data_IF_198452337567
#
_entry.id   IF_198452337567
#
_cell.length_a   1.000
_cell.length_b   1.000
_cell.length_c   1.000
_cell.angle_alpha   90.00
_cell.angle_beta   90.00
_cell.angle_gamma   90.00
#
_symmetry.space_group_name_H-M   'P 1'
#
loop_
_entity.id
_entity.type
_entity.pdbx_description
1 polymer ?
#
# COMPACT_ATOMS: atom_id res chain seq x y z
N UNK A 1 39.66 -25.88 23.32
CA UNK A 1 39.67 -24.54 24.23
C UNK A 1 39.80 -23.29 23.77
N UNK A 2 40.77 -22.77 23.80
CA UNK A 2 41.22 -21.04 23.12
C UNK A 2 40.19 -21.13 21.55
N UNK A 3 40.47 -22.26 20.94
CA UNK A 3 39.32 -21.99 19.50
C UNK A 3 38.42 -22.03 19.65
N UNK A 4 37.49 -22.51 20.24
CA UNK A 4 36.04 -22.90 20.29
C UNK A 4 35.44 -21.75 21.03
N UNK A 5 36.05 -21.06 21.95
CA UNK A 5 35.78 -20.02 22.49
C UNK A 5 35.19 -18.98 21.75
N UNK A 6 36.71 -18.61 21.00
CA UNK A 6 36.45 -18.13 19.80
C UNK A 6 35.63 -17.79 18.43
N UNK A 7 35.07 -19.38 18.35
CA UNK A 7 34.87 -19.38 17.34
C UNK A 7 33.19 -19.10 17.56
N UNK A 8 32.85 -19.36 19.14
CA UNK A 8 31.57 -19.07 19.66
C UNK A 8 31.15 -17.66 19.62
N UNK A 9 31.98 -17.17 20.29
CA UNK A 9 31.93 -15.64 20.19
C UNK A 9 31.79 -15.01 18.88
N UNK A 10 32.56 -15.65 17.83
CA UNK A 10 31.90 -15.27 16.36
C UNK A 10 30.55 -15.21 15.91
N UNK A 11 30.25 -16.76 16.29
CA UNK A 11 28.68 -16.90 16.08
C UNK A 11 27.98 -16.16 16.34
N UNK A 12 28.13 -15.92 17.79
CA UNK A 12 26.93 -15.11 18.96
C UNK A 12 26.85 -13.79 18.34
N UNK A 13 28.27 -13.16 17.81
CA UNK A 13 28.38 -12.18 17.38
C UNK A 13 27.54 -11.57 15.73
N UNK A 14 27.98 -12.49 15.12
CA UNK A 14 26.84 -12.84 14.19
C UNK A 14 25.66 -13.25 13.80
N UNK A 15 25.39 -14.29 15.09
CA UNK A 15 23.25 -14.12 15.25
C UNK A 15 22.98 -13.15 15.94
N UNK A 16 23.58 -12.60 16.14
CA UNK A 16 22.98 -11.10 16.84
C UNK A 16 23.23 -10.30 15.50
N UNK A 17 24.39 -9.53 14.74
CA UNK A 17 24.16 -8.70 13.74
C UNK A 17 23.27 -9.71 12.80
N UNK A 18 22.87 -9.93 12.57
CA UNK A 18 21.62 -10.36 12.03
C UNK A 18 20.30 -10.54 12.57
N UNK A 19 20.31 -10.63 13.89
CA UNK A 19 19.12 -10.16 14.38
C UNK A 19 18.51 -8.52 14.68
N UNK A 20 19.77 -7.60 14.51
CA UNK A 20 19.75 -6.42 14.33
C UNK A 20 19.68 -5.62 13.16
N UNK A 21 19.32 -6.80 12.03
CA UNK A 21 18.62 -6.06 10.67
C UNK A 21 17.45 -5.73 10.81
N UNK A 22 16.79 -4.99 11.70
CA UNK A 22 15.52 -4.70 12.06
C UNK A 22 15.49 -3.75 10.60
N UNK A 23 14.20 -4.94 10.04
CA UNK A 23 13.64 -4.73 8.84
C UNK A 23 12.60 -3.16 8.57
N UNK A 24 12.88 -2.37 8.37
CA UNK A 24 12.39 -1.14 8.44
C UNK A 24 11.27 -1.26 7.60
N UNK A 25 10.13 -1.61 8.00
CA UNK A 25 8.94 -1.76 7.49
C UNK A 25 8.62 0.68 7.19
N UNK A 26 8.93 0.07 5.62
CA UNK A 26 9.22 1.56 5.19
C UNK A 26 7.90 2.12 4.50
N UNK A 27 7.03 3.30 5.36
CA UNK A 27 5.64 3.31 4.94
C UNK A 27 6.09 4.41 4.11
N UNK A 28 5.48 4.54 2.87
CA UNK A 28 5.77 5.74 1.89
C UNK A 28 4.28 6.36 1.88
N UNK A 29 4.29 7.78 1.56
CA UNK A 29 3.10 8.67 1.02
C UNK A 29 2.96 8.66 -0.34
N UNK A 30 1.42 8.25 -0.63
CA UNK A 30 1.32 8.45 -2.27
C UNK A 30 0.21 8.88 -2.44
N UNK A 31 0.71 10.27 -1.88
CA UNK A 31 0.27 11.77 -2.06
C UNK A 31 -0.54 11.89 -3.78
N UNK A 32 0.96 12.26 -4.34
CA UNK A 32 0.97 12.32 -5.53
C UNK A 32 -0.08 11.66 -6.98
N UNK A 33 0.54 9.86 -6.01
CA UNK A 33 -0.75 9.18 -6.95
C UNK A 33 -2.17 9.56 -6.96
N UNK A 34 -2.33 9.32 -5.27
CA UNK A 34 -3.72 10.14 -4.99
C UNK A 34 -4.32 10.92 -5.74
N UNK A 35 -3.78 12.38 -6.07
CA UNK A 35 -3.93 13.74 -6.93
C UNK A 35 -3.47 12.53 -8.58
N UNK A 36 -3.22 12.22 -8.99
CA UNK A 36 -3.12 11.98 -10.14
C UNK A 36 -4.92 10.67 -10.48
N UNK A 37 -5.26 9.95 -9.66
CA UNK A 37 -6.48 9.17 -9.71
C UNK A 37 -7.98 10.33 -9.40
N UNK A 38 -7.35 11.13 -8.56
CA UNK A 38 -8.70 11.97 -8.29
C UNK A 38 -8.60 13.35 -9.44
N UNK A 39 -7.91 13.01 -10.77
CA UNK A 39 -7.94 14.26 -11.99
C UNK A 39 -6.92 15.12 -11.73
N UNK A 40 -6.35 15.20 -10.56
CA UNK A 40 -5.55 16.93 -10.34
C UNK A 40 -4.13 16.45 -10.46
N UNK A 41 -3.31 17.73 -11.45
CA UNK A 41 -2.24 18.35 -11.27
C UNK A 41 -1.33 17.83 -10.21
N UNK A 42 -0.43 16.94 -10.08
CA UNK A 42 0.31 16.44 -8.69
C UNK A 42 1.20 18.55 -8.40
N UNK A 43 0.86 19.37 -8.07
CA UNK A 43 1.88 20.52 -7.79
C UNK A 43 1.36 21.00 -6.29
N UNK A 44 2.30 21.67 -5.80
CA UNK A 44 2.54 22.01 -4.45
C UNK A 44 1.28 23.25 -4.18
N UNK A 45 0.85 24.16 -4.97
CA UNK A 45 -0.23 25.10 -5.16
C UNK A 45 -1.37 24.41 -5.20
N UNK A 46 -1.41 23.11 -5.64
CA UNK A 46 -3.02 22.91 -5.73
C UNK A 46 -3.13 22.01 -4.39
N UNK A 47 -2.29 21.34 -3.95
CA UNK A 47 -2.05 20.86 -2.38
C UNK A 47 -2.44 21.23 -1.37
N UNK A 48 -1.75 23.29 -1.47
CA UNK A 48 -2.26 24.23 -0.16
C UNK A 48 -3.51 24.47 -0.26
N UNK A 49 -4.65 24.06 -0.97
CA UNK A 49 -6.21 24.46 -1.01
C UNK A 49 -6.45 23.79 -0.03
N UNK A 50 -5.74 22.05 0.66
CA UNK A 50 -6.19 21.20 1.84
C UNK A 50 -5.78 22.13 3.46
N UNK A 51 -4.91 23.52 3.21
CA UNK A 51 -5.13 24.22 3.97
C UNK A 51 -3.27 23.38 4.50
N UNK A 52 -2.47 23.30 4.15
CA UNK A 52 -0.98 22.52 4.31
C UNK A 52 -0.39 23.65 3.90
N UNK A 53 0.75 24.19 4.48
CA UNK A 53 1.29 25.31 4.08
C UNK A 53 2.40 24.53 3.00
N UNK A 54 2.70 25.68 2.05
CA UNK A 54 3.23 25.19 0.81
C UNK A 54 4.54 24.63 1.16
N UNK A 55 5.45 24.59 2.01
CA UNK A 55 6.98 24.04 2.37
C UNK A 55 6.55 22.52 2.55
N UNK A 56 5.60 21.95 3.22
CA UNK A 56 4.97 20.95 3.66
C UNK A 56 4.53 20.18 2.60
N UNK A 57 3.37 21.22 1.76
CA UNK A 57 3.31 20.17 0.44
C UNK A 57 4.12 19.90 -0.06
N UNK A 58 4.79 20.59 -1.11
CA UNK A 58 6.61 20.28 -1.48
C UNK A 58 7.17 19.22 -0.84
N UNK A 59 7.02 18.98 0.46
CA UNK A 59 7.45 17.65 0.85
C UNK A 59 7.00 16.57 0.90
N UNK A 60 5.64 16.61 1.02
CA UNK A 60 4.88 15.79 0.66
C UNK A 60 5.03 14.91 -1.01
N UNK A 61 4.48 16.30 -1.76
CA UNK A 61 4.98 15.61 -2.88
C UNK A 61 6.04 15.33 -3.62
N UNK A 62 7.12 15.13 -2.76
CA UNK A 62 8.35 15.03 -3.78
C UNK A 62 8.50 13.70 -2.58
N UNK A 63 8.09 13.32 -1.74
CA UNK A 63 8.14 11.81 -1.29
C UNK A 63 9.45 11.99 0.00
N UNK A 64 9.75 13.25 0.28
CA UNK A 64 10.73 13.66 0.92
C UNK A 64 10.15 13.83 2.48
N UNK A 65 9.21 13.84 2.90
CA UNK A 65 8.30 13.52 4.30
C UNK A 65 8.90 12.41 5.05
N UNK A 66 9.77 12.62 5.92
CA UNK A 66 9.35 11.21 6.83
C UNK A 66 8.12 10.67 7.68
N UNK A 67 7.39 12.02 7.96
CA UNK A 67 6.56 11.77 8.81
C UNK A 67 5.23 13.30 8.38
N UNK A 68 4.14 11.92 8.64
CA UNK A 68 3.00 13.24 8.29
C UNK A 68 2.28 13.51 10.14
N UNK A 69 1.89 14.67 10.02
CA UNK A 69 1.46 14.99 11.41
C UNK A 69 -0.11 14.77 11.32
N UNK A 70 -0.45 14.69 12.54
CA UNK A 70 -2.73 14.08 12.54
C UNK A 70 -2.85 15.41 11.93
N UNK A 71 -2.83 16.20 11.99
CA UNK A 71 -3.10 17.74 11.58
C UNK A 71 -3.81 17.61 9.89
N UNK A 72 -2.45 17.52 9.38
CA UNK A 72 -1.94 17.13 7.93
C UNK A 72 -2.52 16.19 6.97
N UNK A 73 -3.13 14.82 7.96
CA UNK A 73 -3.33 13.70 7.32
C UNK A 73 -4.60 13.77 7.51
N UNK A 74 -5.33 14.40 8.40
CA UNK A 74 -6.81 14.76 8.77
C UNK A 74 -7.21 15.63 7.46
N UNK A 75 -6.79 16.54 7.26
CA UNK A 75 -6.75 17.78 6.22
C UNK A 75 -7.19 17.06 4.67
N UNK A 76 -5.92 16.02 4.63
CA UNK A 76 -5.45 15.43 3.46
C UNK A 76 -6.73 14.43 3.00
N UNK A 77 -7.10 13.55 3.63
CA UNK A 77 -8.17 12.83 3.84
C UNK A 77 -9.33 13.44 3.83
N UNK A 78 -9.69 14.73 4.39
CA UNK A 78 -10.76 14.95 4.14
C UNK A 78 -10.85 15.52 2.43
N UNK A 79 -10.05 16.24 2.37
CA UNK A 79 -9.64 17.09 0.97
C UNK A 79 -10.29 16.32 -0.06
N UNK A 80 -9.42 14.48 0.41
CA UNK A 80 -9.31 13.85 -1.74
C UNK A 80 -10.25 13.16 -0.91
N UNK A 81 -11.24 12.85 0.22
CA UNK A 81 -12.39 11.62 0.55
C UNK A 81 -11.85 10.85 0.12
N UNK A 82 -10.88 10.27 1.38
CA UNK A 82 -10.14 9.01 1.14
C UNK A 82 -9.97 8.46 3.08
N UNK A 83 -9.41 7.52 3.33
CA UNK A 83 -9.11 7.05 4.49
C UNK A 83 -7.70 7.11 4.42
N UNK A 84 -7.20 7.35 6.24
CA UNK A 84 -5.59 7.52 6.24
C UNK A 84 -5.19 6.12 5.76
N UNK A 85 -6.01 5.02 5.62
CA UNK A 85 -5.14 3.80 4.95
C UNK A 85 -4.92 4.13 3.59
N UNK A 86 -5.19 4.58 2.85
CA UNK A 86 -5.14 5.03 1.10
C UNK A 86 -3.94 6.19 1.10
N UNK A 87 -4.05 7.30 2.41
CA UNK A 87 -2.95 8.29 2.21
C UNK A 87 -1.18 7.69 1.93
N UNK A 88 -0.96 5.77 2.57
CA UNK A 88 0.32 5.35 3.08
C UNK A 88 0.25 4.08 2.28
N UNK A 89 1.19 3.65 1.51
CA UNK A 89 1.39 2.51 0.84
C UNK A 89 2.62 1.80 1.22
N UNK A 90 2.93 0.46 2.13
CA UNK A 90 3.83 -0.05 2.39
C UNK A 90 5.01 -0.43 1.11
N UNK A 91 5.71 0.17 0.98
CA UNK A 91 7.03 -0.21 0.61
C UNK A 91 7.72 -1.65 0.73
N UNK A 92 7.34 -2.76 0.38
CA UNK A 92 8.27 -4.13 -0.04
C UNK A 92 9.52 -4.34 1.18
N UNK A 93 9.26 -5.08 2.11
CA UNK A 93 9.28 -6.20 1.92
C UNK A 93 8.84 -7.11 3.32
N UNK A 94 8.13 -7.97 2.54
CA UNK A 94 7.11 -8.91 3.19
C UNK A 94 7.94 -9.64 4.78
N UNK A 95 8.15 -8.94 5.56
CA UNK A 95 8.10 -9.76 6.84
C UNK A 95 6.96 -10.36 7.10
N UNK A 96 7.13 -11.72 7.17
CA UNK A 96 5.70 -12.53 7.18
C UNK A 96 4.89 -11.99 8.55
N UNK A 97 3.90 -11.25 8.24
CA UNK A 97 3.02 -10.65 9.46
C UNK A 97 2.33 -12.41 10.01
N UNK A 98 3.00 -12.22 11.34
CA UNK A 98 2.27 -14.14 11.13
C UNK A 98 0.45 -14.25 11.93
N UNK A 99 0.06 -14.93 11.21
CA UNK A 99 -1.09 -15.50 10.87
C UNK A 99 -1.93 -14.90 12.77
N UNK A 100 -3.41 -14.10 11.75
CA UNK A 100 -3.40 -13.49 12.81
C UNK A 100 -3.61 -12.54 13.96
N UNK A 101 -2.26 -11.70 12.89
CA UNK A 101 -1.92 -10.73 13.55
C UNK A 101 -2.53 -9.33 12.98
N UNK A 102 -2.95 -8.02 13.99
CA UNK A 102 -4.33 -7.48 13.37
C UNK A 102 -3.42 -6.58 12.03
N UNK A 103 -2.34 -6.53 11.38
CA UNK A 103 -2.02 -6.02 10.57
C UNK A 103 -2.00 -6.38 9.25
N UNK A 104 -2.66 -8.07 9.65
CA UNK A 104 -2.39 -8.79 8.38
C UNK A 104 -4.14 -8.05 7.45
N UNK A 105 -4.83 -7.05 7.91
CA UNK A 105 -5.70 -6.96 6.74
C UNK A 105 -4.95 -5.79 5.94
N UNK A 106 -3.67 -5.21 6.18
CA UNK A 106 -3.12 -4.00 6.05
C UNK A 106 -1.97 -4.84 4.97
N UNK A 107 -2.21 -6.11 4.66
CA UNK A 107 -1.15 -6.47 3.92
C UNK A 107 -1.07 -5.94 2.59
N UNK A 108 -0.61 -5.08 2.02
CA UNK A 108 -0.54 -5.03 0.37
C UNK A 108 -0.79 -6.13 -0.40
N UNK A 109 -2.16 -7.07 -0.97
CA UNK A 109 -1.99 -7.44 -1.47
C UNK A 109 -1.62 -6.42 -3.09
N UNK A 110 -0.54 -7.27 -3.85
CA UNK A 110 0.11 -6.95 -4.69
C UNK A 110 -1.20 -7.05 -6.19
N UNK A 111 -2.10 -6.41 -5.73
CA UNK A 111 -2.98 -6.48 -7.08
C UNK A 111 -2.58 -5.41 -7.77
N UNK A 112 -1.73 -5.99 -9.35
CA UNK A 112 -1.47 -5.42 -10.24
C UNK A 112 -2.71 -4.71 -10.61
N UNK A 113 -2.55 -3.50 -10.52
CA UNK A 113 -4.00 -2.77 -11.56
C UNK A 113 -3.99 -2.89 -12.80
N UNK A 114 -4.89 -3.81 -13.58
CA UNK A 114 -4.41 -3.55 -14.87
C UNK A 114 -5.01 -2.13 -15.94
N UNK A 115 -4.81 -0.69 -15.05
CA UNK A 115 -5.18 0.24 -15.57
C UNK A 115 -4.24 0.52 -16.55
N UNK A 116 -3.30 0.55 -16.52
CA UNK A 116 -2.48 0.99 -17.56
C UNK A 116 -3.06 -0.38 -18.76
N UNK A 117 -2.97 -1.42 -18.39
CA UNK A 117 -3.37 -2.35 -19.93
C UNK A 117 -4.40 -2.36 -20.28
N UNK A 118 -5.76 -2.04 -19.44
CA UNK A 118 -7.14 -1.41 -20.03
C UNK A 118 -7.06 0.03 -20.50
N UNK A 119 -5.85 1.27 -20.20
CA UNK A 119 -5.95 2.01 -20.98
C UNK A 119 -5.65 2.25 -22.34
N UNK A 120 -4.23 1.08 -22.57
CA UNK A 120 -4.47 1.04 -24.10
C UNK A 120 -5.27 0.26 -25.14
N UNK A 121 -6.26 -0.60 -24.25
CA UNK A 121 -7.39 -1.23 -25.03
C UNK A 121 -8.05 -0.39 -26.24
N UNK A 122 -8.57 -1.05 -27.45
CA UNK A 122 -9.35 -0.43 -28.14
C UNK A 122 -10.90 -0.82 -27.84
N UNK A 123 -12.03 0.64 -27.94
CA UNK A 123 -12.93 0.56 -27.38
C UNK A 123 -13.87 -1.02 -27.40
N UNK A 124 -13.43 -1.74 -29.02
CA UNK A 124 -14.09 -2.79 -28.70
C UNK A 124 -13.13 -3.96 -28.12
N UNK A 125 -12.17 -4.10 -27.24
CA UNK A 125 -11.39 -5.04 -26.56
C UNK A 125 -12.07 -4.32 -25.22
N UNK A 126 -12.04 -3.08 -24.81
CA UNK A 126 -13.05 -2.61 -23.29
C UNK A 126 -14.34 -3.52 -22.93
N UNK A 127 -14.86 -3.68 -24.44
CA UNK A 127 -16.21 -3.60 -23.97
C UNK A 127 -16.05 -5.48 -24.09
N UNK A 128 -15.20 -5.62 -24.56
CA UNK A 128 -15.08 -7.68 -23.99
C UNK A 128 -14.38 -7.93 -22.89
N UNK A 129 -13.61 -6.95 -22.11
CA UNK A 129 -12.90 -6.79 -20.64
C UNK A 129 -14.54 -6.66 -19.91
N UNK A 130 -14.77 -5.96 -20.18
CA UNK A 130 -16.18 -5.23 -19.58
C UNK A 130 -16.85 -6.42 -18.80
N UNK A 131 -17.40 -7.39 -20.19
CA UNK A 131 -18.12 -8.36 -20.24
C UNK A 131 -17.81 -9.99 -19.61
N UNK A 132 -16.31 -9.67 -19.89
CA UNK A 132 -15.41 -10.88 -18.90
C UNK A 132 -15.77 -10.64 -17.54
N UNK A 133 -15.50 -9.61 -17.38
CA UNK A 133 -15.50 -9.10 -15.88
C UNK A 133 -16.99 -9.16 -15.26
N UNK A 134 -17.95 -8.87 -15.92
CA UNK A 134 -19.18 -9.50 -15.12
C UNK A 134 -19.54 -10.68 -15.31
N UNK A 135 -19.42 -11.76 -16.47
CA UNK A 135 -19.34 -13.17 -16.39
C UNK A 135 -18.63 -13.22 -14.97
N UNK A 136 -17.55 -12.91 -14.44
CA UNK A 136 -16.86 -13.39 -13.40
C UNK A 136 -17.54 -13.03 -12.04
N UNK A 137 -17.41 -11.72 -11.91
CA UNK A 137 -18.06 -11.27 -10.61
C UNK A 137 -19.66 -11.95 -10.67
N UNK A 138 -20.08 -11.76 -11.28
CA UNK A 138 -21.80 -12.86 -11.61
C UNK A 138 -21.61 -14.30 -11.42
N UNK A 139 -20.58 -15.03 -11.77
CA UNK A 139 -20.33 -16.28 -11.18
C UNK A 139 -19.98 -16.81 -10.11
N UNK A 140 -18.69 -15.98 -9.66
CA UNK A 140 -18.59 -15.84 -8.09
C UNK A 140 -19.94 -15.68 -7.42
N UNK A 141 -20.64 -14.91 -7.55
CA UNK A 141 -21.55 -14.50 -6.61
C UNK A 141 -22.68 -15.63 -6.81
N UNK A 142 -22.30 -16.52 -7.75
CA UNK A 142 -23.42 -17.89 -7.41
C UNK A 142 -22.66 -19.31 -6.56
N UNK A 143 -21.45 -19.42 -6.72
CA UNK A 143 -20.80 -20.14 -5.44
C UNK A 143 -21.30 -19.61 -3.73
N UNK A 144 -20.58 -18.34 -3.82
CA UNK A 144 -21.35 -17.58 -2.62
C UNK A 144 -22.80 -17.35 -2.05
N UNK A 145 -23.47 -18.13 -3.01
CA UNK A 145 -24.86 -18.10 -2.26
C UNK A 145 -25.09 -19.68 -2.25
N UNK A 146 -24.65 -20.59 -2.95
CA UNK A 146 -24.14 -22.08 -2.55
C UNK A 146 -23.79 -22.24 -1.31
N UNK A 147 -22.42 -22.22 -0.95
CA UNK A 147 -22.08 -22.38 0.38
C UNK A 147 -22.72 -22.16 1.24
N UNK A 148 -23.38 -20.81 1.35
CA UNK A 148 -24.49 -20.15 2.62
C UNK A 148 -26.02 -20.80 2.57
N UNK A 149 -25.65 -22.02 1.56
CA UNK A 149 -27.34 -22.22 1.40
C UNK A 149 -26.93 -23.71 1.93
N UNK A 150 -25.66 -24.52 2.38
CA UNK A 150 -25.32 -25.81 3.24
C UNK A 150 -24.87 -25.41 4.22
N UNK A 151 -25.49 -25.15 4.96
CA UNK A 151 -25.65 -25.63 6.51
C UNK A 151 -26.52 -26.69 7.17
N UNK A 152 -26.57 -27.40 7.50
CA UNK A 152 -27.79 -27.85 8.27
C UNK A 152 -28.57 -26.92 9.64
#
# INVERSE_FOLDING_TARGET
LLAEITIMGILLTLALYNRFKIARIMIKFTIRELMLQKGMNPTPNRLTVSGIGFTIAKKYLNESAKSIKLEDMEKLCYFFNCTPRELFCSTDEPYPIPDGHPLQEWRNESFPFPVQDLRTLSPKDMKLAQEALRKIINGEAKEINEDNNRLP
#
